data_IF_585025783292
#
_entry.id   IF_585025783292
#
_cell.length_a   1.000
_cell.length_b   1.000
_cell.length_c   1.000
_cell.angle_alpha   90.00
_cell.angle_beta   90.00
_cell.angle_gamma   90.00
#
_symmetry.space_group_name_H-M   'P 1'
#
loop_
_entity.id
_entity.type
_entity.pdbx_description
1 polymer ?
#
# COMPACT_ATOMS: atom_id res chain seq x y z
N UNK A 1 14.11 7.50 19.44
CA UNK A 1 14.16 6.66 18.52
C UNK A 1 12.31 6.20 19.40
N UNK A 2 11.58 6.54 20.09
CA UNK A 2 10.18 6.40 20.68
C UNK A 2 9.17 7.35 19.97
N UNK A 3 9.73 8.73 20.01
CA UNK A 3 8.90 9.68 19.34
C UNK A 3 8.60 9.45 18.00
N UNK A 4 9.73 9.62 17.34
CA UNK A 4 10.31 9.55 15.55
C UNK A 4 9.17 8.45 15.21
N UNK A 5 9.03 7.22 15.56
CA UNK A 5 8.09 6.55 14.98
C UNK A 5 6.91 6.67 15.27
N UNK A 6 5.85 7.27 16.58
CA UNK A 6 5.13 7.43 16.48
C UNK A 6 4.65 9.28 16.02
N UNK A 7 5.82 10.15 15.47
CA UNK A 7 5.12 11.02 14.53
C UNK A 7 5.19 10.29 13.04
N UNK A 8 6.22 9.31 12.25
CA UNK A 8 6.20 8.92 11.03
C UNK A 8 5.06 8.18 11.09
N UNK A 9 4.10 7.75 11.82
CA UNK A 9 3.09 6.28 11.84
C UNK A 9 2.48 7.52 11.94
N UNK A 10 2.02 8.35 12.62
CA UNK A 10 1.10 9.51 12.63
C UNK A 10 0.96 9.92 11.27
N UNK A 11 2.38 10.47 10.83
CA UNK A 11 2.19 11.30 9.41
C UNK A 11 1.71 10.23 8.22
N UNK A 12 1.94 9.13 7.89
CA UNK A 12 1.75 8.23 7.28
C UNK A 12 0.09 7.99 7.20
N UNK A 13 -0.64 7.82 8.48
CA UNK A 13 -2.03 7.45 8.03
C UNK A 13 -3.21 8.40 7.98
N UNK A 14 -2.13 9.91 8.28
CA UNK A 14 -2.95 10.75 7.72
C UNK A 14 -2.63 11.09 6.47
N UNK A 15 -1.40 10.81 5.86
CA UNK A 15 -1.50 10.80 4.12
C UNK A 15 -2.62 10.08 3.98
N UNK A 16 -2.37 8.42 4.31
CA UNK A 16 -3.37 7.62 3.73
C UNK A 16 -4.65 8.02 3.81
N UNK A 17 -5.53 8.70 5.09
CA UNK A 17 -6.54 8.93 4.70
C UNK A 17 -7.10 10.55 3.81
N UNK A 18 -5.94 11.20 3.56
CA UNK A 18 -6.60 12.38 2.62
C UNK A 18 -6.63 11.46 1.15
N UNK A 19 -5.56 10.04 0.86
CA UNK A 19 -5.35 9.89 -0.42
C UNK A 19 -6.14 8.70 -0.69
N UNK A 20 -7.00 8.09 0.28
CA UNK A 20 -8.20 7.40 0.31
C UNK A 20 -9.62 8.09 0.37
N UNK A 21 -9.69 9.63 1.14
CA UNK A 21 -10.93 9.91 1.27
C UNK A 21 -11.69 9.50 2.21
N UNK A 22 -10.91 8.51 2.97
CA UNK A 22 -11.89 7.65 4.26
C UNK A 22 -10.75 7.56 5.83
N UNK A 23 -11.96 7.79 6.54
CA UNK A 23 -11.42 7.95 7.74
C UNK A 23 -10.83 6.21 8.32
N UNK A 24 -9.34 6.31 8.76
CA UNK A 24 -9.21 4.54 9.14
C UNK A 24 -9.99 4.06 10.40
N UNK A 25 -10.27 5.04 11.07
CA UNK A 25 -10.97 4.68 12.03
C UNK A 25 -12.56 4.02 11.69
N UNK A 26 -12.75 4.32 10.30
CA UNK A 26 -14.10 4.07 9.86
C UNK A 26 -14.22 2.34 9.16
N UNK A 27 -12.80 2.25 8.63
CA UNK A 27 -12.69 0.87 7.96
C UNK A 27 -12.31 -0.05 9.08
N UNK A 28 -12.53 -1.62 8.40
CA UNK A 28 -12.57 -2.83 8.99
C UNK A 28 -11.32 -3.02 8.78
N UNK A 29 -10.71 -3.82 9.86
CA UNK A 29 -9.15 -4.08 10.35
C UNK A 29 -8.24 -2.75 10.52
N UNK A 30 -9.08 -1.57 11.24
CA UNK A 30 -8.39 -0.54 11.58
C UNK A 30 -6.78 -0.56 12.65
N UNK A 31 -6.77 -1.74 13.52
CA UNK A 31 -5.87 -2.11 14.09
C UNK A 31 -5.02 -2.60 13.10
N UNK A 32 -4.78 -3.14 12.24
CA UNK A 32 -3.81 -3.63 11.14
C UNK A 32 -3.39 -2.38 10.51
N UNK A 33 -4.32 -1.46 10.24
CA UNK A 33 -4.00 -0.48 9.13
C UNK A 33 -3.26 0.66 10.30
N UNK A 34 -3.30 0.76 11.30
CA UNK A 34 -2.70 1.59 12.52
C UNK A 34 -1.31 0.94 12.44
N UNK A 35 -1.03 -0.32 12.59
CA UNK A 35 0.27 -0.86 12.44
C UNK A 35 1.03 -1.76 11.22
N UNK A 36 0.68 -0.93 10.15
CA UNK A 36 1.26 -1.02 8.84
C UNK A 36 2.87 -1.75 8.63
N UNK A 37 3.03 -0.89 10.00
CA UNK A 37 4.83 -0.86 9.86
C UNK A 37 4.89 -2.33 9.97
N UNK A 38 4.22 -3.43 10.06
CA UNK A 38 4.31 -4.67 10.57
C UNK A 38 3.70 -5.74 9.28
N UNK A 39 3.48 -5.17 8.14
CA UNK A 39 2.48 -5.21 7.13
C UNK A 39 3.52 -5.01 6.38
N UNK A 40 3.05 -6.38 4.94
CA UNK A 40 3.63 -5.79 3.46
C UNK A 40 2.66 -5.27 3.12
N UNK A 41 3.20 -4.30 1.58
CA UNK A 41 2.55 -3.37 1.25
C UNK A 41 1.31 -4.27 0.57
N UNK A 42 1.18 -5.37 -0.16
CA UNK A 42 0.59 -5.84 -0.49
C UNK A 42 -0.70 -6.65 0.60
N UNK A 43 -0.01 -6.94 1.75
CA UNK A 43 -1.15 -6.97 3.38
C UNK A 43 -1.71 -5.58 3.03
N UNK A 44 -1.37 -4.80 3.26
CA UNK A 44 -2.03 -3.19 3.37
C UNK A 44 -3.19 -3.13 2.26
N UNK A 45 -2.41 -3.37 1.36
CA UNK A 45 -3.00 -3.50 -0.03
C UNK A 45 -5.02 -3.86 -0.21
N UNK A 46 -4.73 -5.46 0.32
CA UNK A 46 -5.62 -6.40 0.70
C UNK A 46 -6.79 -5.52 1.69
N UNK A 47 -6.07 -4.99 2.84
CA UNK A 47 -7.27 -4.84 4.14
C UNK A 47 -7.54 -3.40 3.18
N UNK A 48 -6.94 -2.88 2.34
CA UNK A 48 -8.25 -1.53 1.89
C UNK A 48 -8.94 -1.81 0.71
N UNK A 49 -8.57 -3.01 0.07
CA UNK A 49 -9.03 -3.11 -0.75
C UNK A 49 -10.61 -3.86 -0.37
N UNK A 50 -10.82 -4.84 0.45
CA UNK A 50 -11.68 -5.23 1.30
C UNK A 50 -12.99 -3.66 2.07
N UNK A 51 -12.25 -2.60 2.16
CA UNK A 51 -12.96 -1.76 2.23
C UNK A 51 -13.16 -1.05 1.41
N UNK A 52 -13.16 -1.00 0.04
CA UNK A 52 -13.41 -0.50 -1.13
C UNK A 52 -14.92 0.33 -1.40
N UNK A 53 -15.86 -0.62 -0.54
CA UNK A 53 -17.19 0.37 -0.70
C UNK A 53 -17.24 1.61 0.04
N UNK A 54 -16.42 1.42 1.24
CA UNK A 54 -16.13 2.79 2.25
C UNK A 54 -15.19 4.00 1.47
N UNK A 55 -14.20 3.65 0.27
CA UNK A 55 -13.20 4.33 -0.04
C UNK A 55 -13.94 4.95 -1.75
N UNK A 56 -14.13 6.33 -1.80
CA UNK A 56 -14.65 6.32 -2.93
C UNK A 56 -13.55 6.66 -4.15
N UNK A 57 -11.95 6.39 -3.75
CA UNK A 57 -11.05 6.39 -5.44
C UNK A 57 -11.12 4.85 -5.11
N UNK A 58 -10.29 4.69 -6.89
CA UNK A 58 -9.70 3.97 -7.32
C UNK A 58 -9.05 3.12 -6.70
N UNK A 59 -8.48 2.01 -6.00
CA UNK A 59 -7.62 1.44 -5.30
C UNK A 59 -6.71 0.70 -6.07
N UNK A 60 -7.15 0.17 -7.46
CA UNK A 60 -6.79 -0.48 -8.97
C UNK A 60 -5.84 0.40 -9.23
N UNK A 61 -6.27 1.83 -9.53
CA UNK A 61 -5.63 2.44 -10.51
C UNK A 61 -4.36 2.75 -9.77
N UNK A 62 -3.24 2.84 -10.59
CA UNK A 62 -2.02 3.13 -11.15
C UNK A 62 -1.53 4.10 -10.02
N UNK A 63 -2.02 5.68 -10.27
CA UNK A 63 -1.25 6.72 -9.63
C UNK A 63 -1.69 6.56 -8.17
N UNK A 64 -2.93 5.89 -7.73
CA UNK A 64 -2.90 5.46 -6.47
C UNK A 64 -1.98 4.11 -5.75
N UNK A 65 -1.83 3.11 -6.35
CA UNK A 65 -0.80 1.70 -6.29
C UNK A 65 0.77 2.84 -6.14
N UNK A 66 0.82 3.53 -7.05
CA UNK A 66 2.44 4.05 -7.13
C UNK A 66 2.62 5.56 -5.62
N UNK A 67 1.17 5.91 -5.49
CA UNK A 67 1.95 6.93 -4.84
C UNK A 67 1.89 6.21 -2.98
N UNK A 68 0.59 4.67 -2.85
CA UNK A 68 0.94 4.13 -2.44
C UNK A 68 2.49 3.51 -1.79
N UNK A 69 2.75 2.45 -3.02
CA UNK A 69 4.37 2.07 -2.47
C UNK A 69 4.96 3.36 -2.41
N UNK A 70 5.65 4.07 -3.07
CA UNK A 70 6.16 5.09 -2.60
C UNK A 70 5.81 5.86 -1.08
N UNK A 71 4.90 5.99 -0.82
CA UNK A 71 4.85 6.63 0.96
C UNK A 71 5.05 5.45 1.62
N UNK A 72 5.12 4.78 1.69
CA UNK A 72 4.88 3.24 2.35
C UNK A 72 6.17 3.01 2.63
N UNK A 73 7.20 3.05 1.39
CA UNK A 73 8.73 2.77 0.87
C UNK A 73 9.39 3.53 2.01
N UNK A 74 9.11 4.56 2.02
CA UNK A 74 9.43 6.11 2.34
C UNK A 74 9.57 6.08 3.94
N UNK A 75 8.01 5.64 4.04
CA UNK A 75 8.13 5.29 5.52
C UNK A 75 8.88 4.28 6.20
N UNK A 76 8.82 3.41 6.12
CA UNK A 76 9.46 1.91 6.06
C UNK A 76 10.96 2.22 6.61
N UNK A 77 11.73 3.19 5.28
CA UNK A 77 12.76 3.55 5.54
C UNK A 77 13.21 4.44 6.90
N UNK A 78 12.71 5.08 6.93
CA UNK A 78 12.58 6.19 8.25
C UNK A 78 12.32 5.68 9.41
N UNK A 79 10.88 4.55 9.41
CA UNK A 79 10.89 3.23 10.89
C UNK A 79 12.14 2.64 11.34
N UNK A 80 13.23 2.01 9.83
CA UNK A 80 13.99 1.09 9.65
C UNK A 80 15.18 1.67 9.78
N UNK A 81 16.36 2.44 10.39
CA UNK A 81 17.66 2.73 10.30
C UNK A 81 18.53 1.27 9.93
N UNK A 82 18.01 -0.27 9.96
CA UNK A 82 18.66 -0.81 9.74
C UNK A 82 18.71 -1.95 8.61
N UNK A 83 17.54 -1.37 7.58
CA UNK A 83 17.36 -1.53 6.37
C UNK A 83 18.01 -1.19 5.11
N UNK A 84 18.74 -0.30 5.48
CA UNK A 84 19.41 0.50 5.07
C UNK A 84 20.74 -0.37 3.87
N UNK A 85 21.24 -1.54 5.01
CA UNK A 85 22.08 -2.32 4.30
C UNK A 85 21.70 -3.33 2.88
N UNK A 86 19.86 -3.07 2.70
CA UNK A 86 19.54 -4.21 1.58
C UNK A 86 19.11 -3.28 0.34
N UNK A 87 19.67 -2.02 0.27
CA UNK A 87 20.00 -1.44 -1.16
C UNK A 87 20.37 -2.17 -2.02
N UNK A 88 20.96 -3.79 -2.21
CA UNK A 88 21.25 -4.56 -3.01
C UNK A 88 20.35 -5.15 -3.79
N UNK A 89 19.13 -5.56 -3.28
CA UNK A 89 17.92 -5.89 -3.96
C UNK A 89 16.49 -5.16 -3.64
N UNK A 90 16.21 -4.29 -4.50
CA UNK A 90 15.66 -5.00 -5.82
C UNK A 90 15.84 -3.95 -7.12
N UNK A 91 16.76 -4.03 -7.60
CA UNK A 91 16.50 -3.73 -9.57
C UNK A 91 15.69 -4.46 -10.35
N UNK A 92 15.41 -5.42 -9.32
CA UNK A 92 14.07 -6.78 -10.18
C UNK A 92 12.79 -6.77 -9.97
N UNK A 93 11.89 -5.69 -9.60
CA UNK A 93 10.63 -5.70 -8.93
C UNK A 93 9.04 -4.63 -10.22
N UNK A 94 9.87 -4.41 -10.46
CA UNK A 94 9.13 -3.09 -11.80
C UNK A 94 8.55 -3.48 -12.95
N UNK A 95 8.72 -5.08 -13.01
CA UNK A 95 7.89 -5.94 -14.34
C UNK A 95 7.19 -7.60 -13.73
N UNK A 96 7.53 -7.54 -12.87
CA UNK A 96 6.91 -8.85 -12.23
C UNK A 96 5.50 -9.06 -11.70
N UNK A 97 5.55 -7.68 -10.44
CA UNK A 97 4.78 -7.43 -9.45
C UNK A 97 3.27 -7.23 -10.39
N UNK A 98 3.31 -6.13 -11.62
CA UNK A 98 2.06 -5.78 -12.11
C UNK A 98 1.16 -7.25 -12.60
N UNK A 99 1.96 -8.26 -13.01
CA UNK A 99 1.49 -9.45 -13.35
C UNK A 99 0.73 -10.73 -12.48
N UNK A 100 1.12 -10.39 -11.35
CA UNK A 100 0.47 -10.98 -10.86
C UNK A 100 -0.60 -10.41 -9.63
N UNK A 101 -0.69 -8.80 -10.27
CA UNK A 101 -1.89 -8.58 -9.18
C UNK A 101 -3.21 -8.50 -10.47
N UNK A 102 -3.13 -9.55 -11.16
CA UNK A 102 -4.81 -10.21 -11.36
C UNK A 102 -5.82 -8.70 -12.05
N UNK A 103 -5.43 -8.91 -13.22
CA UNK A 103 -6.36 -8.15 -14.32
C UNK A 103 -6.94 -9.86 -14.86
N UNK A 104 -7.78 -10.36 -13.80
CA UNK A 104 -8.53 -11.26 -14.08
C UNK A 104 -10.15 -11.04 -13.57
N UNK A 105 -10.93 -10.52 -14.45
CA UNK A 105 -12.43 -10.43 -14.53
C UNK A 105 -11.95 -11.07 -16.22
N UNK A 106 -12.78 -11.76 -15.54
CA UNK A 106 -12.85 -12.54 -17.37
C UNK A 106 -13.92 -11.65 -17.82
N UNK A 107 -13.58 -11.45 -19.15
CA UNK A 107 -14.47 -10.84 -20.67
C UNK A 107 -13.85 -9.20 -21.10
N UNK A 108 -12.76 -9.73 -21.68
CA UNK A 108 -12.75 -9.11 -22.70
C UNK A 108 -12.50 -10.15 -23.80
N UNK A 109 -13.26 -10.38 -24.63
CA UNK A 109 -13.63 -12.12 -25.73
C UNK A 109 -12.03 -12.19 -26.64
N UNK A 110 -12.05 -13.11 -27.22
CA UNK A 110 -11.50 -13.43 -28.14
C UNK A 110 -9.68 -13.18 -28.92
N UNK A 111 -9.05 -14.08 -28.34
CA UNK A 111 -8.08 -14.48 -29.03
C UNK A 111 -8.02 -15.44 -29.11
N UNK A 112 -8.14 -15.68 -30.84
CA UNK A 112 -8.17 -16.89 -31.69
C UNK A 112 -8.78 -16.69 -33.16
N UNK A 113 -7.60 -16.24 -33.89
CA UNK A 113 -6.78 -16.81 -35.33
C UNK A 113 -5.24 -16.23 -35.74
#
# INVERSE_FOLDING_TARGET
MNKTKGEETRGFLRWLEREIGAEINTLKNKTAIQGYFNLLLEELLEILKRNRRSIPIDLSGRDFQESLEREFTRSHDKLNPLLTRIQQTDALIDQVVYQLYGLTDKEIAVVVR
#
